data_IF_578564296958
#
_entry.id   IF_578564296958
#
_cell.length_a   1.000
_cell.length_b   1.000
_cell.length_c   1.000
_cell.angle_alpha   90.00
_cell.angle_beta   90.00
_cell.angle_gamma   90.00
#
_symmetry.space_group_name_H-M   'P 1'
#
loop_
_entity.id
_entity.type
_entity.pdbx_description
1 polymer ?
#
# COMPACT_ATOMS: atom_id res chain seq x y z
N UNK A 1 -45.05 -46.51 24.62
CA UNK A 1 -43.13 -46.68 24.58
C UNK A 1 -43.22 -45.17 25.02
N UNK A 2 -42.97 -44.24 26.45
CA UNK A 2 -43.22 -43.36 26.54
C UNK A 2 -41.78 -42.77 27.10
N UNK A 3 -40.66 -41.77 26.17
CA UNK A 3 -39.70 -41.33 26.59
C UNK A 3 -40.32 -40.39 27.64
N UNK A 4 -39.70 -40.83 28.67
CA UNK A 4 -39.66 -39.78 29.88
C UNK A 4 -38.59 -38.72 29.71
N UNK A 5 -38.94 -37.49 29.40
CA UNK A 5 -37.96 -36.45 29.59
C UNK A 5 -37.68 -36.23 30.53
N UNK A 6 -36.69 -36.86 31.32
CA UNK A 6 -35.45 -36.34 32.26
C UNK A 6 -35.46 -34.84 32.99
N UNK A 7 -35.38 -34.76 34.31
CA UNK A 7 -35.08 -33.33 34.11
C UNK A 7 -33.62 -32.63 34.27
N UNK A 8 -33.92 -31.34 33.05
CA UNK A 8 -32.54 -30.65 33.09
C UNK A 8 -31.96 -30.38 34.15
N UNK A 9 -30.62 -31.33 34.28
CA UNK A 9 -29.64 -30.93 35.14
C UNK A 9 -28.88 -29.72 35.29
N UNK A 10 -29.17 -29.06 35.82
CA UNK A 10 -28.10 -27.58 35.97
C UNK A 10 -26.84 -27.42 35.40
N UNK A 11 -25.87 -28.70 35.65
CA UNK A 11 -24.91 -29.12 35.54
C UNK A 11 -24.91 -28.97 33.85
N UNK A 12 -25.92 -29.55 33.22
CA UNK A 12 -26.02 -30.01 31.73
C UNK A 12 -25.89 -28.43 31.25
N UNK A 13 -27.08 -27.79 31.77
CA UNK A 13 -26.93 -26.36 31.03
C UNK A 13 -25.60 -25.36 31.12
N UNK A 14 -24.85 -25.63 32.24
CA UNK A 14 -23.38 -25.20 32.59
C UNK A 14 -22.84 -25.76 31.53
N UNK A 15 -22.33 -27.01 31.39
CA UNK A 15 -21.61 -27.31 30.13
C UNK A 15 -22.04 -26.68 29.25
N UNK A 16 -23.17 -26.81 28.67
CA UNK A 16 -23.49 -26.70 27.54
C UNK A 16 -23.41 -24.97 27.31
N UNK A 17 -23.60 -24.19 28.15
CA UNK A 17 -23.34 -22.74 28.06
C UNK A 17 -22.01 -22.24 28.39
N UNK A 18 -20.92 -22.93 29.05
CA UNK A 18 -19.65 -23.42 28.31
C UNK A 18 -19.31 -23.13 27.06
N UNK A 19 -19.26 -24.32 26.34
CA UNK A 19 -19.01 -24.93 25.36
C UNK A 19 -19.54 -23.79 24.18
N UNK A 20 -20.72 -23.37 24.34
CA UNK A 20 -20.79 -22.26 23.24
C UNK A 20 -20.40 -21.15 23.61
N UNK A 21 -20.08 -20.71 24.54
CA UNK A 21 -19.40 -19.30 25.12
C UNK A 21 -18.16 -19.25 24.54
N UNK A 22 -16.73 -20.68 24.81
CA UNK A 22 -15.66 -20.88 24.40
C UNK A 22 -16.15 -20.68 22.92
N UNK A 23 -16.66 -21.15 21.97
CA UNK A 23 -17.04 -20.84 20.45
C UNK A 23 -16.67 -19.98 20.10
N UNK A 24 -17.62 -18.71 20.74
CA UNK A 24 -18.20 -17.34 20.94
C UNK A 24 -16.90 -16.59 20.68
N UNK A 25 -15.93 -16.61 21.72
CA UNK A 25 -14.77 -16.02 22.34
C UNK A 25 -13.62 -16.35 21.49
N UNK A 26 -13.95 -17.47 20.81
CA UNK A 26 -12.70 -18.00 19.83
C UNK A 26 -12.87 -17.18 18.37
N UNK A 27 -14.58 -16.66 17.95
CA UNK A 27 -14.84 -16.43 16.78
C UNK A 27 -14.30 -14.65 16.65
N UNK A 28 -14.28 -14.24 18.50
CA UNK A 28 -13.94 -12.55 18.31
C UNK A 28 -12.86 -12.13 17.91
N UNK A 29 -11.57 -13.22 18.31
CA UNK A 29 -10.24 -13.37 17.72
C UNK A 29 -10.88 -13.31 15.94
N UNK A 30 -10.82 -12.11 15.28
CA UNK A 30 -10.95 -11.92 14.34
C UNK A 30 -9.72 -11.10 14.02
N UNK A 31 -9.14 -11.55 13.17
CA UNK A 31 -7.58 -10.28 12.66
C UNK A 31 -8.00 -9.08 12.14
N UNK A 32 -8.80 -8.28 13.07
CA UNK A 32 -8.79 -6.85 12.61
C UNK A 32 -6.87 -6.26 12.23
N UNK A 33 -7.37 -6.44 10.38
CA UNK A 33 -6.34 -6.16 9.08
C UNK A 33 -5.88 -4.60 9.67
N UNK A 34 -6.32 -3.94 10.95
CA UNK A 34 -5.36 -2.40 11.31
C UNK A 34 -6.35 -1.45 10.05
N UNK A 35 -5.89 -0.39 10.63
CA UNK A 35 -6.23 1.00 9.65
C UNK A 35 -5.58 1.20 7.95
N UNK A 36 -6.77 1.56 7.37
CA UNK A 36 -6.30 1.81 5.99
C UNK A 36 -5.40 2.71 5.98
N UNK A 37 -4.22 2.45 5.31
CA UNK A 37 -3.25 3.01 4.55
C UNK A 37 -2.88 4.13 3.40
N UNK A 38 -3.14 5.29 3.38
CA UNK A 38 -2.84 6.08 1.84
C UNK A 38 -1.25 6.14 1.79
N UNK A 39 -1.67 5.92 0.83
CA UNK A 39 -0.15 5.59 -0.01
C UNK A 39 -0.21 6.72 -1.62
N UNK A 40 0.55 7.72 -1.38
CA UNK A 40 0.76 8.66 -2.66
C UNK A 40 1.95 8.20 -3.04
N UNK A 41 1.11 8.02 -5.06
CA UNK A 41 1.38 7.24 -5.67
C UNK A 41 1.68 7.87 -6.93
N UNK A 42 1.61 8.80 -7.08
CA UNK A 42 2.08 9.50 -8.70
C UNK A 42 1.17 9.64 -9.36
N UNK A 43 1.05 9.76 -10.74
CA UNK A 43 -0.31 9.77 -11.91
C UNK A 43 -0.79 8.42 -12.23
N UNK A 44 -2.01 8.30 -12.25
CA UNK A 44 -2.57 7.03 -13.35
C UNK A 44 -1.69 6.51 -14.41
N UNK A 45 -1.77 5.21 -14.75
CA UNK A 45 -0.76 4.56 -15.93
C UNK A 45 0.39 4.95 -15.61
N UNK A 46 1.05 5.75 -14.46
CA UNK A 46 2.54 5.86 -14.20
C UNK A 46 2.93 4.32 -13.05
N UNK A 47 4.44 4.44 -13.86
CA UNK A 47 5.07 3.15 -13.03
C UNK A 47 4.73 3.20 -11.08
N UNK A 48 4.77 4.62 -10.54
CA UNK A 48 4.36 4.32 -8.82
C UNK A 48 2.85 4.17 -8.97
N UNK A 49 1.82 4.31 -9.59
CA UNK A 49 0.51 3.84 -9.33
C UNK A 49 0.24 2.46 -9.83
N UNK A 50 0.85 2.06 -10.85
CA UNK A 50 0.95 0.49 -11.49
C UNK A 50 1.55 -0.28 -9.60
N UNK A 51 2.50 -0.41 -9.38
CA UNK A 51 3.15 -0.75 -8.29
C UNK A 51 2.60 -0.61 -6.96
N UNK A 52 1.96 0.89 -7.15
CA UNK A 52 0.99 0.80 -5.59
C UNK A 52 -0.69 0.10 -5.55
N UNK A 53 -1.36 -0.10 -6.61
CA UNK A 53 -1.76 -1.20 -7.32
C UNK A 53 -2.08 -2.45 -7.00
N UNK A 54 -0.37 -3.20 -7.43
CA UNK A 54 0.06 -4.59 -6.55
C UNK A 54 0.34 -4.57 -5.41
N UNK A 55 1.05 -3.16 -4.84
CA UNK A 55 0.73 -3.51 -3.38
C UNK A 55 -0.31 -3.55 -2.26
N UNK A 56 -1.33 -2.77 -2.87
CA UNK A 56 -2.35 -3.17 -2.11
C UNK A 56 -3.00 -4.27 -2.68
N UNK A 57 -2.60 -4.99 -3.68
CA UNK A 57 -3.42 -6.65 -3.97
C UNK A 57 -2.89 -7.51 -3.08
N UNK A 58 -0.89 -7.01 -2.87
CA UNK A 58 -0.44 -8.00 -1.88
C UNK A 58 -0.74 -8.03 -0.14
N UNK A 59 -0.98 -6.52 0.34
CA UNK A 59 -1.53 -6.11 1.47
C UNK A 59 -2.72 -6.96 1.76
N UNK A 60 -4.20 -7.09 0.44
CA UNK A 60 -4.95 -7.60 0.76
C UNK A 60 -5.08 -9.23 0.94
N UNK A 61 -3.89 -9.60 0.18
CA UNK A 61 -3.43 -11.20 0.32
C UNK A 61 -3.11 -11.72 1.58
N UNK A 62 -1.87 -10.85 1.90
CA UNK A 62 -1.47 -10.99 3.69
C UNK A 62 -2.02 -10.93 4.44
N UNK A 63 -3.46 -10.55 4.79
CA UNK A 63 -4.05 -10.14 5.39
C UNK A 63 -3.75 -8.43 6.95
N UNK A 64 -2.69 -7.80 5.93
CA UNK A 64 -1.80 -6.21 6.40
C UNK A 64 -3.52 -5.54 5.78
N UNK A 65 -2.80 -4.00 6.40
CA UNK A 65 -3.80 -3.02 6.46
C UNK A 65 -4.28 -2.67 4.91
N UNK A 66 -5.25 -2.21 4.75
CA UNK A 66 -5.95 -2.05 3.02
C UNK A 66 -4.91 -0.69 2.98
N UNK A 67 -4.10 -0.60 1.69
CA UNK A 67 -3.44 0.15 0.83
C UNK A 67 -4.35 1.09 -0.09
N UNK A 68 -4.62 2.33 0.35
CA UNK A 68 -4.99 2.71 -0.79
C UNK A 68 -4.16 3.76 -1.18
N UNK A 69 -3.87 3.32 -2.68
CA UNK A 69 -3.13 4.55 -3.50
C UNK A 69 -4.08 5.68 -3.57
N UNK A 70 -3.34 7.24 -3.84
CA UNK A 70 -3.66 8.56 -4.06
C UNK A 70 -2.83 9.25 -5.34
N UNK A 71 -3.84 9.68 -6.30
CA UNK A 71 -2.90 9.85 -7.44
C UNK A 71 -2.24 11.56 -6.68
N UNK A 72 -1.16 12.17 -7.40
CA UNK A 72 -0.32 12.84 -7.38
C UNK A 72 0.62 13.36 -8.67
N UNK A 73 1.39 14.37 -9.04
CA UNK A 73 2.00 14.84 -9.89
C UNK A 73 3.45 14.43 -9.93
N UNK A 74 3.65 13.15 -8.79
CA UNK A 74 4.49 12.33 -8.40
C UNK A 74 5.63 12.36 -7.41
N UNK A 75 6.78 12.38 -7.28
CA UNK A 75 7.82 12.01 -5.81
C UNK A 75 7.55 13.03 -5.24
N UNK A 76 8.31 14.80 -5.73
CA UNK A 76 7.92 16.02 -4.77
C UNK A 76 6.59 16.30 -4.36
N UNK A 77 5.48 15.86 -4.92
CA UNK A 77 4.22 15.98 -4.41
C UNK A 77 4.05 15.13 -2.89
N UNK A 78 4.09 13.35 -3.85
CA UNK A 78 4.05 12.15 -2.64
C UNK A 78 4.91 13.04 -1.36
N UNK A 79 6.22 13.53 -1.12
CA UNK A 79 6.89 13.78 -0.09
C UNK A 79 5.88 14.57 0.51
N UNK A 80 5.15 15.62 -0.03
CA UNK A 80 4.40 17.29 0.62
C UNK A 80 3.08 16.10 1.21
N UNK A 81 2.61 15.38 0.65
CA UNK A 81 1.48 14.47 0.70
C UNK A 81 2.10 13.79 2.12
N UNK A 82 2.80 13.70 2.18
CA UNK A 82 3.85 12.82 3.08
C UNK A 82 4.02 13.61 4.51
N UNK A 83 4.31 14.79 4.32
CA UNK A 83 4.64 15.53 5.28
C UNK A 83 3.65 16.70 6.11
N UNK A 84 2.41 16.32 5.47
CA UNK A 84 1.00 17.23 5.36
C UNK A 84 0.21 16.04 6.11
N UNK A 85 0.88 14.41 6.07
CA UNK A 85 0.07 13.89 6.89
C UNK A 85 -1.50 13.37 5.97
N UNK A 86 -1.81 14.26 4.88
CA UNK A 86 -2.50 13.80 3.71
C UNK A 86 -2.38 12.14 3.26
N UNK A 87 -1.50 11.83 3.64
CA UNK A 87 -0.76 10.35 3.28
C UNK A 87 0.33 9.72 4.30
N UNK A 88 0.01 8.62 4.69
CA UNK A 88 0.86 8.12 5.76
C UNK A 88 1.95 7.34 5.00
N UNK A 89 2.05 7.08 3.72
CA UNK A 89 3.23 6.48 2.86
C UNK A 89 3.65 6.74 1.38
N UNK A 90 4.41 7.33 1.48
CA UNK A 90 4.58 7.88 -0.26
C UNK A 90 5.90 7.28 -1.11
N UNK A 91 5.78 7.23 -2.49
CA UNK A 91 7.01 6.56 -3.52
C UNK A 91 7.19 7.99 -3.77
N UNK A 92 8.86 7.67 -3.67
CA UNK A 92 9.74 8.73 -4.01
C UNK A 92 10.83 8.43 -4.70
N UNK A 93 11.66 8.90 -6.10
CA UNK A 93 13.09 9.04 -6.24
C UNK A 93 13.89 9.46 -5.68
N UNK A 94 14.88 8.65 -5.48
CA UNK A 94 15.78 8.98 -4.42
C UNK A 94 16.45 10.26 -4.25
N UNK A 95 16.85 10.35 -5.68
CA UNK A 95 17.18 11.81 -5.93
C UNK A 95 16.17 13.29 -5.38
N UNK A 96 15.04 13.14 -5.52
CA UNK A 96 13.48 13.89 -4.76
C UNK A 96 14.14 13.85 -3.26
N UNK A 97 13.78 12.70 -2.81
CA UNK A 97 14.34 12.37 -1.45
C UNK A 97 15.24 12.90 -0.87
N UNK A 98 16.20 12.55 -1.65
CA UNK A 98 17.31 13.88 -1.05
C UNK A 98 17.55 14.95 -1.13
N UNK A 99 17.03 15.89 -1.76
CA UNK A 99 16.90 16.84 -2.52
C UNK A 99 15.65 17.69 -0.95
N UNK A 100 14.92 16.96 -1.10
CA UNK A 100 13.75 17.81 0.21
C UNK A 100 14.04 16.70 1.54
N UNK A 101 15.48 16.01 2.14
CA UNK A 101 15.42 15.70 3.20
C UNK A 101 14.68 16.49 4.09
N UNK A 102 14.26 15.35 5.00
CA UNK A 102 13.45 15.98 6.19
C UNK A 102 13.49 14.54 7.10
N UNK A 103 14.24 14.86 8.47
CA UNK A 103 14.53 14.04 9.59
C UNK A 103 13.60 13.32 10.51
N UNK A 104 12.12 13.70 9.35
CA UNK A 104 11.04 12.85 9.99
C UNK A 104 10.83 11.43 9.02
N UNK A 105 11.27 11.76 7.89
CA UNK A 105 10.62 10.63 6.88
C UNK A 105 11.73 9.63 7.26
N UNK A 106 11.45 8.67 7.30
CA UNK A 106 12.09 7.04 7.09
C UNK A 106 11.70 6.10 6.03
N UNK A 107 12.61 5.74 5.02
CA UNK A 107 12.81 5.15 4.28
C UNK A 107 12.74 3.09 4.77
N UNK A 108 11.34 3.14 4.08
CA UNK A 108 10.94 1.86 3.92
C UNK A 108 11.55 0.62 3.13
N UNK A 109 12.18 1.69 2.02
CA UNK A 109 13.32 0.17 1.18
C UNK A 109 13.08 0.41 -0.26
N UNK A 110 13.93 -0.01 -0.93
CA UNK A 110 14.61 0.34 -2.60
C UNK A 110 13.14 -0.74 -3.25
N UNK A 111 12.32 -0.28 -4.18
CA UNK A 111 11.13 -0.98 -5.04
C UNK A 111 12.21 -1.47 -6.07
N UNK A 112 12.23 -0.74 -6.87
CA UNK A 112 13.77 -0.63 -8.08
C UNK A 112 14.11 0.27 -8.29
N UNK A 113 14.70 0.13 -9.57
CA UNK A 113 15.72 1.26 -10.15
C UNK A 113 14.88 1.74 -11.21
N UNK A 114 15.13 3.44 -10.79
CA UNK A 114 14.49 4.15 -12.41
C UNK A 114 15.59 4.93 -12.79
N UNK A 115 15.35 4.03 -14.63
CA UNK A 115 16.45 4.71 -15.44
C UNK A 115 15.65 5.94 -16.04
N UNK A 116 16.42 6.78 -16.24
CA UNK A 116 15.94 8.10 -17.10
C UNK A 116 16.26 7.91 -18.42
N UNK A 117 15.36 7.67 -19.29
CA UNK A 117 14.71 7.85 -20.82
C UNK A 117 14.79 9.34 -21.39
N UNK A 118 15.73 9.23 -22.56
CA UNK A 118 15.81 10.71 -23.20
C UNK A 118 15.28 10.00 -24.83
N UNK A 119 14.29 10.58 -25.26
CA UNK A 119 13.90 10.57 -26.48
C UNK A 119 13.44 11.75 -27.49
N UNK A 120 15.06 11.44 -28.32
CA UNK A 120 14.74 12.88 -29.28
C UNK A 120 13.17 12.69 -30.11
N UNK A 121 12.92 13.70 -30.30
CA UNK A 121 11.99 13.90 -30.97
C UNK A 121 13.02 13.71 -32.55
N UNK A 122 12.02 12.70 -33.70
CA UNK A 122 13.22 12.75 -34.93
C UNK A 122 13.14 14.17 -35.26
N UNK A 123 14.81 13.85 -35.72
CA UNK A 123 15.13 15.66 -36.74
C UNK A 123 15.21 15.55 -37.59
N UNK A 124 14.18 16.66 -37.56
CA UNK A 124 13.48 17.41 -38.84
C UNK A 124 14.91 17.40 -39.90
N UNK A 125 14.86 17.17 -41.41
CA UNK A 125 15.32 17.02 -42.27
C UNK A 125 16.89 18.42 -42.73
N UNK A 126 15.97 19.54 -42.15
CA UNK A 126 16.34 21.23 -42.16
C UNK A 126 17.21 21.70 -40.77
N UNK A 127 17.46 20.71 -40.21
CA UNK A 127 17.84 21.16 -38.81
C UNK A 127 19.62 20.42 -38.97
N UNK A 128 19.55 19.50 -40.31
CA UNK A 128 21.13 18.77 -40.29
C UNK A 128 22.29 20.17 -40.66
N UNK A 129 23.00 20.71 -39.75
CA UNK A 129 24.42 21.72 -39.30
C UNK A 129 24.92 20.65 -39.61
N UNK A 130 25.99 20.40 -40.49
CA UNK A 130 27.32 20.20 -40.24
C UNK A 130 28.08 19.89 -38.89
N UNK A 131 27.84 20.73 -37.93
CA UNK A 131 28.87 20.98 -36.48
C UNK A 131 28.48 20.52 -35.81
N UNK A 132 27.38 18.97 -35.41
CA UNK A 132 27.40 18.89 -34.17
C UNK A 132 27.89 16.99 -34.50
N UNK A 133 28.97 17.00 -34.63
CA UNK A 133 29.75 15.90 -34.36
C UNK A 133 30.84 16.19 -33.26
N UNK A 134 30.16 16.10 -31.90
CA UNK A 134 31.24 16.18 -30.73
C UNK A 134 30.29 16.72 -29.78
N UNK A 135 30.44 15.94 -29.28
CA UNK A 135 29.54 16.17 -27.86
C UNK A 135 28.46 14.62 -27.07
N UNK A 136 29.66 14.61 -26.59
CA UNK A 136 29.20 13.07 -25.35
C UNK A 136 28.88 13.40 -24.48
#
# INVERSE_FOLDING_TARGET
MSFALGPVDRRTVLRGGCGLGALILLSACGTERGAPVRLAAGESGGFFWEFAGLLAAAADRSGAPPVRPRQSGGSAENLDALADGSAELALSLSDTAVERADPRLTALGCVYENYSRWRSAPMHPSRRSPTCAGGW
#
